data_IF_168379606914
#
_entry.id   IF_168379606914
#
_cell.length_a   1.000
_cell.length_b   1.000
_cell.length_c   1.000
_cell.angle_alpha   90.00
_cell.angle_beta   90.00
_cell.angle_gamma   90.00
#
_symmetry.space_group_name_H-M   'P 1'
#
loop_
_entity.id
_entity.type
_entity.pdbx_description
1 polymer ?
#
# COMPACT_ATOMS: atom_id res chain seq x y z
N UNK A 1 -5.63 14.53 -12.83
CA UNK A 1 -6.29 13.44 -12.59
C UNK A 1 -5.03 12.74 -12.19
N UNK A 2 -5.37 11.32 -10.80
CA UNK A 2 -4.00 10.91 -10.82
C UNK A 2 -4.43 9.71 -10.90
N UNK A 3 -3.24 8.93 -10.93
CA UNK A 3 -3.07 7.77 -12.53
C UNK A 3 -3.07 6.50 -11.35
N UNK A 4 -3.67 5.61 -11.59
CA UNK A 4 -3.53 4.32 -11.28
C UNK A 4 -3.61 3.34 -12.24
N UNK A 5 -2.38 2.46 -11.76
CA UNK A 5 -1.53 1.32 -12.38
C UNK A 5 -1.91 0.32 -11.65
N UNK A 6 -1.96 -1.25 -12.58
CA UNK A 6 -2.03 -2.71 -12.06
C UNK A 6 -0.65 -3.63 -12.35
N UNK A 7 0.05 -3.46 -12.04
CA UNK A 7 1.53 -4.52 -12.69
C UNK A 7 1.34 -5.87 -11.19
N UNK A 8 1.20 -7.04 -12.93
CA UNK A 8 1.33 -8.24 -11.84
C UNK A 8 2.75 -9.08 -11.87
N UNK A 9 2.85 -9.31 -10.28
CA UNK A 9 4.39 -10.04 -10.45
C UNK A 9 4.27 -11.53 -11.10
N UNK A 10 4.79 -12.28 -11.79
CA UNK A 10 4.79 -13.62 -11.83
C UNK A 10 5.76 -14.20 -11.36
N UNK A 11 5.41 -15.06 -10.80
CA UNK A 11 6.96 -16.32 -10.24
C UNK A 11 7.70 -15.91 -8.68
N UNK A 12 8.09 -14.73 -8.43
CA UNK A 12 8.47 -14.82 -7.04
C UNK A 12 7.72 -12.75 -6.44
N UNK A 13 7.53 -12.70 -5.54
CA UNK A 13 6.90 -11.29 -5.09
C UNK A 13 7.74 -10.63 -5.12
N UNK A 14 8.75 -10.59 -5.00
CA UNK A 14 9.90 -9.69 -4.63
C UNK A 14 10.59 -8.86 -5.76
N UNK A 15 10.29 -9.70 -7.16
CA UNK A 15 10.73 -9.40 -8.39
C UNK A 15 10.01 -7.89 -9.01
N UNK A 16 8.59 -7.64 -8.70
CA UNK A 16 8.24 -6.66 -8.90
C UNK A 16 8.26 -5.18 -7.89
N UNK A 17 9.33 -5.84 -6.81
CA UNK A 17 9.13 -5.05 -6.00
C UNK A 17 10.67 -3.86 -6.40
N UNK A 18 11.08 -4.27 -7.13
CA UNK A 18 12.67 -3.80 -7.35
C UNK A 18 12.82 -2.26 -7.92
N UNK A 19 11.95 -1.66 -8.30
CA UNK A 19 12.15 -0.29 -8.88
C UNK A 19 10.92 0.76 -8.89
N UNK A 20 10.97 1.75 -7.74
CA UNK A 20 9.89 2.78 -7.18
C UNK A 20 10.47 3.90 -6.76
N UNK A 21 9.79 5.06 -6.59
CA UNK A 21 9.95 6.18 -5.90
C UNK A 21 9.88 5.86 -4.53
N UNK A 22 9.02 5.11 -4.51
CA UNK A 22 8.29 4.87 -2.84
C UNK A 22 7.67 3.64 -2.88
N UNK A 23 8.38 2.64 -2.05
CA UNK A 23 7.61 1.28 -1.99
C UNK A 23 7.01 1.28 0.00
N UNK A 24 5.43 1.21 -0.43
CA UNK A 24 4.48 0.89 0.91
C UNK A 24 4.17 -0.42 1.50
N UNK A 25 4.94 -0.55 2.66
CA UNK A 25 5.00 -1.65 3.46
C UNK A 25 3.90 -1.84 4.77
N UNK A 26 3.06 -2.08 4.54
CA UNK A 26 2.10 -2.12 5.68
C UNK A 26 2.30 -3.64 6.76
N UNK A 27 2.10 -3.27 8.37
CA UNK A 27 2.24 -4.09 8.80
C UNK A 27 1.20 -4.08 10.32
N UNK A 28 0.64 -5.29 10.84
CA UNK A 28 0.08 -5.58 11.64
C UNK A 28 0.60 -5.85 12.85
N UNK A 29 0.52 -5.57 13.75
CA UNK A 29 0.81 -5.39 15.58
C UNK A 29 0.86 -7.14 15.69
N UNK A 30 2.41 -7.46 15.87
CA UNK A 30 2.68 -8.94 16.22
C UNK A 30 2.70 -9.53 15.02
N UNK A 31 2.27 -9.39 13.77
CA UNK A 31 2.81 -10.12 12.85
C UNK A 31 3.79 -10.05 11.95
N UNK A 32 4.93 -8.99 12.45
CA UNK A 32 6.19 -8.91 11.69
C UNK A 32 6.04 -8.63 9.99
N UNK A 33 7.02 -8.39 9.89
CA UNK A 33 6.91 -8.38 8.01
C UNK A 33 6.49 -9.36 7.32
N UNK A 34 6.05 -10.33 7.68
CA UNK A 34 5.60 -11.30 6.53
C UNK A 34 6.31 -12.34 5.52
N UNK A 35 6.25 -13.08 5.08
CA UNK A 35 6.94 -13.95 4.45
C UNK A 35 7.80 -12.90 3.23
N UNK A 36 7.02 -12.57 2.76
CA UNK A 36 7.37 -11.89 1.41
C UNK A 36 7.81 -10.63 1.06
N UNK A 37 8.06 -9.95 2.33
CA UNK A 37 8.48 -9.15 2.72
C UNK A 37 9.72 -9.32 3.29
N UNK A 38 9.83 -9.88 4.19
CA UNK A 38 11.17 -10.74 4.74
C UNK A 38 12.03 -11.32 3.57
N UNK A 39 11.33 -11.60 2.62
CA UNK A 39 12.47 -11.95 1.04
C UNK A 39 12.64 -10.92 0.97
N UNK A 40 12.48 -9.44 0.55
CA UNK A 40 12.60 -8.83 -0.06
C UNK A 40 14.07 -7.54 1.12
N UNK A 41 13.72 -7.82 2.26
CA UNK A 41 14.43 -7.88 3.37
C UNK A 41 16.05 -8.46 3.34
N UNK A 42 15.55 -9.75 2.62
CA UNK A 42 16.93 -10.29 3.11
C UNK A 42 17.89 -10.01 2.06
N UNK A 43 17.02 -9.63 0.34
CA UNK A 43 17.46 -9.31 -0.81
C UNK A 43 18.10 -7.56 -0.68
N UNK A 44 17.76 -7.25 0.63
CA UNK A 44 18.39 -5.09 0.87
C UNK A 44 18.96 -5.44 1.53
N UNK A 45 19.53 -6.69 2.24
CA UNK A 45 20.77 -6.29 3.50
C UNK A 45 20.28 -6.50 5.00
N UNK A 46 18.75 -6.93 5.66
CA UNK A 46 18.04 -7.22 6.56
C UNK A 46 18.02 -5.40 7.14
N UNK A 47 18.17 -4.36 6.36
CA UNK A 47 18.05 -3.28 6.56
C UNK A 47 16.70 -2.48 7.12
N UNK A 48 15.66 -3.48 6.73
CA UNK A 48 13.93 -2.62 7.56
C UNK A 48 13.98 -3.34 8.58
N UNK A 49 14.05 -4.47 8.90
CA UNK A 49 14.51 -5.50 9.98
C UNK A 49 15.09 -5.08 11.48
N UNK A 50 16.46 -4.44 10.78
CA UNK A 50 17.21 -3.43 11.57
C UNK A 50 16.42 -2.22 12.42
N UNK A 51 15.90 -1.58 10.96
CA UNK A 51 15.14 -0.35 11.55
C UNK A 51 14.08 -0.60 12.08
N UNK A 52 13.01 -1.70 12.38
CA UNK A 52 12.33 -1.76 13.15
C UNK A 52 12.42 -2.37 14.70
N UNK A 53 13.43 -3.19 14.62
CA UNK A 53 14.58 -3.48 15.87
C UNK A 53 14.65 -2.45 16.50
N UNK A 54 15.17 -1.52 15.83
CA UNK A 54 15.93 0.00 16.27
C UNK A 54 15.28 0.76 16.91
N UNK A 55 13.78 0.93 16.08
CA UNK A 55 13.27 1.90 16.66
C UNK A 55 11.78 1.33 17.63
N UNK A 56 11.84 0.13 17.82
CA UNK A 56 11.15 -1.00 19.02
C UNK A 56 9.64 -0.34 17.95
N UNK A 57 9.35 -0.93 16.93
CA UNK A 57 8.39 -0.23 16.02
C UNK A 57 7.57 -1.85 15.78
N UNK A 58 6.02 -1.57 16.28
CA UNK A 58 5.44 -2.63 16.83
C UNK A 58 4.11 -2.54 15.98
N UNK A 59 4.43 -1.99 14.54
CA UNK A 59 2.89 -2.00 13.87
C UNK A 59 1.35 -1.10 14.26
N UNK A 60 1.81 -0.01 15.21
CA UNK A 60 0.59 0.24 15.90
C UNK A 60 0.06 1.39 15.06
N UNK A 61 -1.44 1.48 15.22
CA UNK A 61 -1.76 2.29 14.03
C UNK A 61 -1.79 3.50 13.65
N UNK A 62 -1.09 3.93 12.61
CA UNK A 62 -0.63 4.94 12.12
C UNK A 62 0.73 6.02 12.34
N UNK A 63 1.44 5.14 12.92
CA UNK A 63 2.64 4.85 13.18
C UNK A 63 3.34 4.97 11.73
N UNK A 64 4.85 5.43 11.34
CA UNK A 64 5.57 4.92 10.51
C UNK A 64 6.83 5.50 10.56
N UNK A 65 8.16 4.85 9.78
CA UNK A 65 8.86 5.60 9.01
C UNK A 65 9.09 5.12 7.87
N UNK A 66 10.31 6.10 7.49
CA UNK A 66 10.85 5.53 6.15
C UNK A 66 12.42 5.12 6.11
N UNK A 67 12.48 4.18 5.12
CA UNK A 67 14.13 3.45 4.98
C UNK A 67 14.21 4.25 3.44
N UNK A 68 15.43 5.27 3.35
CA UNK A 68 15.81 5.87 2.39
C UNK A 68 16.88 4.96 1.79
N UNK A 69 16.90 4.94 0.83
CA UNK A 69 17.83 3.92 0.03
C UNK A 69 18.50 4.42 -1.40
N UNK A 70 19.99 4.37 -1.61
CA UNK A 70 20.57 5.07 -2.49
C UNK A 70 21.67 3.91 -3.76
N UNK A 71 20.56 2.66 -4.19
CA UNK A 71 21.07 1.76 -4.96
C UNK A 71 20.28 1.82 -5.86
N UNK A 72 20.64 1.66 -7.39
CA UNK A 72 19.93 1.24 -8.40
C UNK A 72 19.18 0.08 -8.39
N UNK A 73 18.15 -0.29 -9.50
CA UNK A 73 17.10 -1.03 -9.18
C UNK A 73 16.74 -2.27 -8.00
N UNK A 74 16.62 -0.78 -6.62
CA UNK A 74 16.21 -1.69 -5.59
C UNK A 74 14.58 -0.20 -5.18
N UNK A 75 13.46 -0.21 -4.28
CA UNK A 75 12.87 1.03 -3.79
C UNK A 75 14.08 1.97 -3.17
N UNK A 76 13.57 3.66 -4.16
CA UNK A 76 14.33 4.70 -3.67
C UNK A 76 14.04 5.07 -1.94
N UNK A 77 12.39 4.71 -1.57
CA UNK A 77 12.23 4.77 -0.42
C UNK A 77 11.50 3.68 -0.10
N UNK A 78 10.89 3.54 1.28
CA UNK A 78 10.55 2.33 1.49
C UNK A 78 9.71 3.08 2.85
N UNK A 79 8.73 3.03 2.64
CA UNK A 79 7.32 3.62 3.97
C UNK A 79 7.09 1.98 4.56
N UNK A 80 7.43 1.80 5.67
CA UNK A 80 6.77 0.72 6.69
C UNK A 80 5.89 1.98 7.46
N UNK A 81 4.32 1.20 7.35
CA UNK A 81 3.61 1.86 8.13
C UNK A 81 2.68 0.89 9.21
N UNK A 82 2.07 1.00 10.14
CA UNK A 82 1.43 0.35 11.32
C UNK A 82 0.19 0.31 10.60
N UNK A 83 -0.48 -0.46 10.62
CA UNK A 83 -2.17 -1.05 10.61
C UNK A 83 -2.89 -1.08 11.85
N UNK A 84 -2.10 -1.09 12.77
CA UNK A 84 -2.23 -1.81 14.49
C UNK A 84 -3.10 -2.88 14.56
N UNK A 85 -3.98 -3.38 15.56
CA UNK A 85 -4.22 -4.39 15.69
C UNK A 85 -4.98 -5.64 14.19
N UNK A 86 -4.87 -6.48 14.04
CA UNK A 86 -5.87 -7.37 13.44
C UNK A 86 -6.78 -7.09 13.64
N UNK A 87 -7.92 -7.41 14.66
CA UNK A 87 -9.38 -7.11 15.34
C UNK A 87 -9.91 -5.83 15.17
N UNK A 88 -8.72 -4.82 14.83
CA UNK A 88 -9.42 -3.02 14.65
C UNK A 88 -9.26 -3.31 13.55
N UNK A 89 -8.37 -3.88 12.46
CA UNK A 89 -7.83 -3.37 11.47
C UNK A 89 -9.73 -3.42 10.36
N UNK A 90 -9.54 -2.16 9.78
CA UNK A 90 -10.71 -2.24 9.28
C UNK A 90 -10.76 -0.72 7.98
N UNK A 91 -11.74 -0.12 7.02
CA UNK A 91 -11.71 1.05 6.15
C UNK A 91 -11.08 2.09 6.68
N UNK A 92 -11.15 2.37 8.05
CA UNK A 92 -10.03 3.37 8.49
C UNK A 92 -9.33 3.27 8.74
N UNK A 93 -8.67 2.18 8.88
CA UNK A 93 -7.11 2.09 8.69
C UNK A 93 -6.39 2.10 7.80
N UNK A 94 -7.15 1.23 6.90
CA UNK A 94 -6.09 1.54 5.41
C UNK A 94 -6.39 2.79 4.79
N UNK A 95 -7.62 3.47 4.96
CA UNK A 95 -7.95 5.15 4.58
C UNK A 95 -6.36 5.88 5.13
N UNK A 96 -6.47 5.59 6.81
CA UNK A 96 -5.35 6.58 7.56
C UNK A 96 -4.11 6.15 6.54
N UNK A 97 -3.39 5.31 6.62
CA UNK A 97 -2.48 4.39 5.99
C UNK A 97 -2.10 5.15 4.52
N UNK A 98 -2.97 5.12 3.74
CA UNK A 98 -2.79 5.60 2.49
C UNK A 98 -2.60 7.19 2.44
N UNK A 99 -3.67 7.62 3.57
CA UNK A 99 -3.46 9.42 3.32
C UNK A 99 -1.92 9.71 4.00
N UNK A 100 -1.78 8.65 4.77
CA UNK A 100 0.17 9.07 5.64
C UNK A 100 0.74 8.81 4.19
N UNK A 101 0.82 7.78 3.40
CA UNK A 101 1.55 6.89 2.24
C UNK A 101 1.67 8.54 1.32
N UNK A 102 0.46 9.20 0.75
CA UNK A 102 0.90 9.93 0.27
C UNK A 102 1.02 11.17 0.36
N UNK A 103 0.91 11.19 1.51
CA UNK A 103 1.58 12.88 2.16
C UNK A 103 3.28 12.97 2.37
N UNK A 104 3.36 11.61 2.81
CA UNK A 104 5.14 11.11 2.28
C UNK A 104 5.56 11.15 1.25
N UNK A 105 4.90 10.46 -0.12
CA UNK A 105 5.46 10.51 -1.22
C UNK A 105 5.52 12.19 -1.77
N UNK A 106 4.47 12.94 -1.92
CA UNK A 106 4.56 14.41 -1.96
C UNK A 106 5.55 15.10 -1.20
N UNK A 107 5.62 15.07 0.05
CA UNK A 107 6.75 15.53 0.77
C UNK A 107 7.93 14.99 0.22
N UNK A 108 8.53 14.13 0.09
CA UNK A 108 9.59 13.23 -0.45
C UNK A 108 9.71 13.35 -2.75
N UNK A 109 9.36 14.53 -2.66
CA UNK A 109 8.87 14.04 -4.63
C UNK A 109 8.69 13.40 -5.11
N UNK A 110 8.82 12.11 -4.49
CA UNK A 110 8.35 11.01 -5.25
C UNK A 110 7.05 11.27 -6.25
N UNK A 111 6.81 11.03 -7.69
CA UNK A 111 6.37 10.61 -8.23
C UNK A 111 5.46 9.40 -8.68
N UNK A 112 5.42 8.42 -7.82
CA UNK A 112 5.26 7.24 -7.88
C UNK A 112 5.29 6.51 -6.91
N UNK A 113 4.31 5.90 -6.16
CA UNK A 113 3.97 4.77 -4.92
C UNK A 113 3.51 3.52 -5.29
N UNK A 114 4.29 2.46 -5.03
CA UNK A 114 4.05 1.10 -5.23
C UNK A 114 3.08 0.08 -3.80
N UNK A 115 2.21 -0.18 -4.32
CA UNK A 115 1.79 -1.02 -3.31
C UNK A 115 1.57 -2.23 -3.38
N UNK A 116 1.84 -3.04 -2.16
CA UNK A 116 1.79 -4.54 -2.51
C UNK A 116 0.63 -4.87 -2.19
N UNK A 117 -0.07 -5.39 -2.97
CA UNK A 117 -1.18 -6.42 -2.74
C UNK A 117 -1.50 -7.73 -2.49
N UNK A 118 -0.90 -8.08 -0.82
CA UNK A 118 -0.37 -9.58 -0.79
C UNK A 118 -1.52 -10.13 -0.13
N UNK A 119 -1.29 -11.86 -1.44
CA UNK A 119 -2.34 -12.84 -1.13
C UNK A 119 -2.25 -13.00 0.53
N UNK A 120 -2.94 -13.86 1.17
CA UNK A 120 -3.71 -14.43 2.67
C UNK A 120 -2.81 -13.32 3.90
N UNK A 121 -2.73 -11.58 3.58
CA UNK A 121 -2.44 -10.77 4.52
C UNK A 121 -3.96 -10.40 4.94
N UNK A 122 -5.11 -10.71 3.93
CA UNK A 122 -6.31 -10.03 3.88
C UNK A 122 -7.37 -10.49 5.10
N UNK A 123 -7.45 -9.91 6.27
CA UNK A 123 -8.84 -9.93 7.44
C UNK A 123 -9.87 -11.05 7.08
N UNK A 124 -9.89 -11.71 8.15
CA UNK A 124 -11.00 -12.86 8.55
C UNK A 124 -12.24 -11.97 7.97
N UNK A 125 -12.73 -12.17 6.27
CA UNK A 125 -13.96 -11.89 5.96
C UNK A 125 -14.49 -10.29 6.15
N UNK A 126 -13.78 -9.74 6.25
CA UNK A 126 -13.87 -7.58 6.63
C UNK A 126 -13.67 -6.83 5.35
N UNK A 127 -12.96 -7.41 4.79
CA UNK A 127 -12.81 -6.34 3.29
C UNK A 127 -12.29 -7.11 2.41
N UNK A 128 -12.95 -6.93 0.78
CA UNK A 128 -12.58 -8.19 -0.23
C UNK A 128 -11.50 -7.06 -0.76
N UNK A 129 -10.89 -7.65 -1.84
CA UNK A 129 -9.81 -6.89 -2.87
C UNK A 129 -10.34 -5.77 -3.69
N UNK A 130 -11.45 -6.00 -3.85
CA UNK A 130 -12.34 -4.86 -4.71
C UNK A 130 -12.47 -3.58 -3.74
N UNK A 131 -12.98 -3.66 -2.54
CA UNK A 131 -13.02 -2.69 -1.80
C UNK A 131 -12.19 -1.97 -1.08
N UNK A 132 -10.84 -2.60 -1.29
CA UNK A 132 -9.24 -2.42 -0.72
C UNK A 132 -9.49 -1.53 -1.74
N UNK A 133 -9.18 -1.54 -2.87
CA UNK A 133 -8.80 -0.44 -4.42
C UNK A 133 -9.80 0.41 -4.28
N UNK A 134 -11.00 0.36 -3.93
CA UNK A 134 -12.22 1.55 -4.28
C UNK A 134 -11.35 2.07 -2.71
N UNK A 135 -11.67 1.62 -1.54
CA UNK A 135 -10.79 2.66 -0.42
C UNK A 135 -9.99 3.49 -1.06
N UNK A 136 -8.61 2.61 -1.32
CA UNK A 136 -7.58 2.98 -2.08
C UNK A 136 -7.04 4.49 -2.28
N UNK A 137 -7.95 4.58 -3.58
CA UNK A 137 -8.39 5.18 -4.76
C UNK A 137 -9.15 6.60 -4.18
N UNK A 138 -10.19 6.36 -3.17
CA UNK A 138 -10.82 7.37 -2.63
C UNK A 138 -9.55 8.30 -1.65
N UNK A 139 -9.32 7.47 -0.73
CA UNK A 139 -8.07 8.26 -0.21
C UNK A 139 -6.83 8.77 -0.35
N UNK A 140 -6.51 8.50 -1.58
CA UNK A 140 -5.21 9.10 -2.44
C UNK A 140 -6.08 10.46 -2.98
N UNK A 141 -7.55 10.32 -3.65
CA UNK A 141 -7.87 11.29 -4.41
C UNK A 141 -7.98 12.51 -3.48
N UNK A 142 -8.64 11.86 -2.32
CA UNK A 142 -8.86 13.35 -1.51
C UNK A 142 -7.63 13.57 -0.63
N UNK A 143 -6.82 13.07 -0.62
CA UNK A 143 -5.61 13.61 0.56
C UNK A 143 -4.80 14.66 -1.14
N UNK A 144 -5.01 13.81 -2.22
CA UNK A 144 -3.54 15.19 -3.30
C UNK A 144 -4.53 16.40 -2.99
N UNK A 145 -6.08 16.30 -3.10
CA UNK A 145 -6.49 16.99 -3.06
C UNK A 145 -6.33 18.20 -1.97
N UNK A 146 -6.51 17.58 -0.83
CA UNK A 146 -6.22 18.47 0.70
C UNK A 146 -4.77 19.04 0.66
N UNK A 147 -3.58 18.48 -0.24
CA UNK A 147 -2.33 19.19 -0.27
C UNK A 147 -2.39 20.05 -1.79
N UNK A 148 -3.37 20.11 -2.53
CA UNK A 148 -3.31 20.77 -3.90
C UNK A 148 -2.27 20.43 -4.23
N UNK A 149 -2.13 18.75 -4.96
CA UNK A 149 -1.00 18.32 -5.59
C UNK A 149 -1.80 17.31 -6.93
N UNK A 150 -2.90 17.38 -7.10
CA UNK A 150 -3.31 16.59 -8.21
C UNK A 150 -2.76 16.53 -9.19
N UNK A 151 -2.58 15.14 -9.79
CA UNK A 151 -1.92 14.62 -10.65
C UNK A 151 -0.10 14.80 -10.34
N UNK A 152 0.37 15.11 -9.17
CA UNK A 152 1.85 14.90 -8.73
C UNK A 152 1.91 13.39 -8.35
N UNK A 153 1.34 12.49 -8.34
CA UNK A 153 1.66 11.00 -8.38
C UNK A 153 1.06 10.35 -8.78
N UNK A 154 1.66 8.96 -9.72
CA UNK A 154 0.98 7.42 -9.84
C UNK A 154 1.03 6.88 -8.73
N UNK A 155 -0.18 5.94 -8.38
CA UNK A 155 -0.19 4.78 -7.75
C UNK A 155 -0.53 3.55 -8.11
N UNK A 156 0.74 2.78 -8.00
CA UNK A 156 0.77 1.31 -8.45
C UNK A 156 -0.12 0.33 -7.93
N UNK A 157 -0.67 -0.79 -7.83
CA UNK A 157 -0.85 -1.68 -7.37
C UNK A 157 -0.02 -3.01 -7.50
N UNK A 158 0.91 -3.29 -7.06
CA UNK A 158 1.30 -5.10 -7.42
C UNK A 158 0.75 -5.87 -7.00
N UNK A 159 0.16 -6.50 -7.40
CA UNK A 159 -0.59 -8.15 -6.95
C UNK A 159 -0.10 -9.36 -7.86
N UNK A 160 -0.77 -10.59 -7.28
CA UNK A 160 -0.71 -11.44 -8.06
C UNK A 160 -1.93 -11.36 -9.21
N UNK A 161 -1.49 -12.16 -10.36
CA UNK A 161 -2.30 -12.27 -11.51
C UNK A 161 -3.63 -12.39 -11.50
N UNK A 162 -3.92 -13.17 -10.62
CA UNK A 162 -5.88 -13.77 -9.50
C UNK A 162 -6.03 -12.12 -9.29
N UNK A 163 -5.57 -11.42 -8.44
CA UNK A 163 -5.98 -10.30 -7.98
C UNK A 163 -6.32 -9.12 -8.69
N UNK A 164 -5.85 -8.79 -10.17
CA UNK A 164 -5.87 -8.21 -10.96
C UNK A 164 -6.92 -7.73 -11.09
N UNK A 165 -8.06 -8.48 -11.71
CA UNK A 165 -9.15 -8.15 -11.73
C UNK A 165 -10.35 -7.55 -10.79
N UNK A 166 -10.03 -7.83 -9.42
CA UNK A 166 -10.64 -7.63 -8.56
C UNK A 166 -10.04 -6.10 -8.27
N UNK A 167 -9.32 -5.67 -8.58
CA UNK A 167 -8.96 -4.62 -8.35
C UNK A 167 -9.05 -3.51 -9.64
N UNK A 168 -9.22 -3.96 -10.19
CA UNK A 168 -9.40 -3.22 -11.44
C UNK A 168 -11.08 -2.62 -11.55
N UNK A 169 -11.84 -3.51 -10.71
CA UNK A 169 -13.27 -3.46 -10.77
C UNK A 169 -13.40 -2.28 -9.43
N UNK A 170 -12.32 -2.60 -8.36
CA UNK A 170 -12.85 -1.64 -7.40
C UNK A 170 -12.00 0.08 -7.88
N UNK A 171 -11.47 -0.01 -8.74
CA UNK A 171 -10.91 1.53 -9.38
C UNK A 171 -11.66 2.01 -10.24
N UNK A 172 -12.60 1.02 -11.09
CA UNK A 172 -13.49 1.39 -11.72
C UNK A 172 -14.91 2.15 -10.64
N UNK A 173 -15.04 1.13 -9.35
CA UNK A 173 -15.96 1.55 -9.09
C UNK A 173 -16.77 2.96 -8.43
N UNK A 174 -17.64 3.83 -8.85
CA UNK A 174 -18.03 4.86 -8.56
C UNK A 174 -18.48 5.18 -7.38
N UNK A 175 -19.50 4.32 -6.76
CA UNK A 175 -19.39 4.10 -5.18
C UNK A 175 -20.09 2.64 -4.69
N UNK A 176 -19.31 2.65 -3.62
CA UNK A 176 -19.64 1.47 -2.55
C UNK A 176 -20.08 1.45 -1.48
N UNK A 177 -21.15 0.68 -1.30
CA UNK A 177 -21.81 0.34 -0.14
C UNK A 177 -21.12 -0.35 1.04
N UNK A 178 -21.69 -0.45 2.12
CA UNK A 178 -21.19 -1.09 3.80
C UNK A 178 -20.91 -2.36 3.24
N UNK A 179 -21.39 -3.06 2.30
CA UNK A 179 -21.34 -4.75 2.16
C UNK A 179 -20.35 -4.89 1.30
N UNK A 180 -19.20 -3.72 0.48
CA UNK A 180 -18.68 -4.13 -0.43
C UNK A 180 -18.95 -4.35 -1.78
N UNK A 181 -20.69 -3.69 -1.69
CA UNK A 181 -21.18 -3.96 -3.29
C UNK A 181 -20.91 -2.74 -4.73
N UNK A 182 -20.57 -2.95 -5.43
CA UNK A 182 -20.11 -1.45 -6.33
C UNK A 182 -21.31 -1.13 -7.10
N UNK A 183 -21.33 0.31 -6.69
CA UNK A 183 -22.32 0.75 -8.21
C UNK A 183 -21.32 1.32 -8.96
N UNK A 184 -22.15 1.18 -9.88
CA UNK A 184 -21.25 1.87 -11.49
C UNK A 184 -22.54 2.68 -12.18
N UNK A 185 -23.58 2.66 -11.73
CA UNK A 185 -24.69 4.26 -12.21
C UNK A 185 -24.59 5.33 -11.50
N UNK A 186 -24.47 6.47 -12.40
CA UNK A 186 -24.38 8.27 -11.44
C UNK A 186 -25.71 8.36 -11.16
N UNK A 187 -26.34 7.54 -10.12
CA UNK A 187 -27.64 7.79 -9.42
C UNK A 187 -27.17 7.88 -8.06
#
# INVERSE_FOLDING_TARGET
>A
MTTFTITTGSGKPVLGLRETPMLVLGTLSGMGLGSQIAELDGDLGGIISAEIQERGFQGELGKYFTVELERPGIPQNILVLGLGSPEKFDRKAITRAIKIAVARAVKLGCNKLTIPILPNRQTQGKLNLRGQAYIIREAVEQKLKDLKAEGALEVEFLCSPQAKVHLVRGLACKRMNDKGECSYSED
#
